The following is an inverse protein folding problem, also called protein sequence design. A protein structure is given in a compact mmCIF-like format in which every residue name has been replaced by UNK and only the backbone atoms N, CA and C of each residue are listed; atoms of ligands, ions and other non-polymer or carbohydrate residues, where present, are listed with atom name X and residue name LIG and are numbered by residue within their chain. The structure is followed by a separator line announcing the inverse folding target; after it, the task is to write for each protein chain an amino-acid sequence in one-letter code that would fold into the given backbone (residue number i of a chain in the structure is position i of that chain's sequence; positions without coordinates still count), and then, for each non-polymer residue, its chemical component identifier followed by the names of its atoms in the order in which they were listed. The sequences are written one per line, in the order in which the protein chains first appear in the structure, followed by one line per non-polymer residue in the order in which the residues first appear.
data_IF_560861873515
#
_entry.id   IF_560861873515
#
_cell.length_a   1.000
_cell.length_b   1.000
_cell.length_c   1.000
_cell.angle_alpha   90.00
_cell.angle_beta   90.00
_cell.angle_gamma   90.00
#
_symmetry.space_group_name_H-M   'P 1'
#
loop_
_entity.id
_entity.type
_entity.pdbx_description
1 polymer ?
#
# COMPACT_ATOMS: atom_id res chain seq x y z
N UNK A 1 8.11 -12.80 -12.93
CA UNK A 1 9.07 -13.65 -13.34
C UNK A 1 10.08 -13.21 -14.16
N UNK A 2 11.56 -13.02 -13.97
CA UNK A 2 12.38 -12.15 -14.72
C UNK A 2 12.94 -12.71 -15.81
N UNK A 3 12.34 -12.86 -16.76
CA UNK A 3 12.99 -13.86 -17.93
C UNK A 3 14.16 -12.64 -19.01
N UNK A 4 14.13 -11.45 -18.88
CA UNK A 4 14.63 -10.73 -19.88
C UNK A 4 15.77 -9.48 -19.26
N UNK A 5 16.72 -9.96 -18.66
CA UNK A 5 17.28 -8.73 -17.71
C UNK A 5 19.11 -9.40 -18.99
N UNK A 6 19.72 -7.87 -18.93
CA UNK A 6 21.12 -8.25 -19.48
C UNK A 6 21.68 -9.25 -18.21
N UNK A 7 23.18 -9.69 -18.88
CA UNK A 7 23.91 -10.34 -18.09
C UNK A 7 24.57 -10.15 -17.00
N UNK A 8 24.92 -8.39 -16.37
CA UNK A 8 25.49 -7.51 -15.83
C UNK A 8 24.79 -7.09 -14.94
N UNK A 9 23.64 -7.79 -14.39
CA UNK A 9 22.88 -6.82 -13.63
C UNK A 9 22.58 -8.15 -12.46
N UNK A 10 22.70 -8.14 -11.24
CA UNK A 10 22.65 -9.37 -10.34
C UNK A 10 21.53 -9.38 -9.68
N UNK A 11 21.07 -10.31 -10.24
CA UNK A 11 19.35 -10.79 -9.90
C UNK A 11 18.97 -10.36 -8.10
N UNK A 12 20.12 -10.47 -7.61
CA UNK A 12 19.47 -10.09 -5.81
C UNK A 12 19.67 -8.92 -5.83
N UNK A 13 20.43 -7.85 -6.48
CA UNK A 13 20.57 -6.78 -6.21
C UNK A 13 19.39 -5.68 -7.04
N UNK A 14 18.67 -6.25 -7.88
CA UNK A 14 17.26 -6.34 -8.34
C UNK A 14 16.33 -6.59 -7.53
N UNK A 15 16.07 -7.34 -7.06
CA UNK A 15 14.93 -7.65 -5.84
C UNK A 15 15.56 -6.81 -4.37
N UNK A 16 16.20 -6.31 -4.58
CA UNK A 16 16.44 -5.92 -3.19
C UNK A 16 16.04 -4.18 -3.67
N UNK A 17 16.67 -3.79 -4.65
CA UNK A 17 16.11 -2.65 -5.33
C UNK A 17 14.71 -2.12 -5.00
N UNK A 18 13.89 -3.60 -5.70
CA UNK A 18 12.54 -3.66 -6.18
C UNK A 18 11.55 -3.54 -4.82
N UNK A 19 11.80 -4.45 -3.76
CA UNK A 19 11.61 -4.53 -2.39
C UNK A 19 11.80 -3.20 -1.56
N UNK A 20 13.04 -2.95 -2.02
CA UNK A 20 13.20 -1.14 -0.82
C UNK A 20 11.95 -0.09 -2.08
N UNK A 21 12.29 0.25 -2.79
CA UNK A 21 10.78 0.66 -3.88
C UNK A 21 9.90 0.98 -3.33
N UNK A 22 9.17 -0.83 -3.25
CA UNK A 22 7.62 -1.16 -2.85
C UNK A 22 7.65 -0.44 -1.64
N UNK A 23 8.70 -1.29 -0.41
CA UNK A 23 8.62 -0.39 0.89
C UNK A 23 8.24 1.42 1.15
N UNK A 24 9.30 1.66 0.20
CA UNK A 24 9.35 2.87 -0.05
C UNK A 24 8.13 4.10 -0.10
N UNK A 25 7.39 3.06 -1.27
CA UNK A 25 6.20 3.79 -1.57
C UNK A 25 4.96 3.51 -0.73
N UNK A 26 5.13 2.07 0.20
CA UNK A 26 3.92 1.74 1.38
C UNK A 26 3.97 2.61 2.09
N UNK A 27 5.11 3.32 2.72
CA UNK A 27 5.39 4.42 3.64
C UNK A 27 5.01 5.88 3.46
N UNK A 28 5.00 6.58 2.00
CA UNK A 28 4.68 7.66 1.33
C UNK A 28 3.34 7.44 1.15
N UNK A 29 2.47 6.51 1.24
CA UNK A 29 1.00 6.10 0.44
C UNK A 29 0.13 6.44 2.27
N UNK A 30 1.11 5.86 3.05
CA UNK A 30 0.41 5.96 4.20
C UNK A 30 -0.24 7.28 5.19
N UNK A 31 0.42 8.16 4.97
CA UNK A 31 -0.06 10.10 5.26
C UNK A 31 -1.11 9.91 4.52
N UNK A 32 -1.30 9.59 3.14
CA UNK A 32 -2.70 10.48 2.09
C UNK A 32 -3.61 9.50 2.66
N UNK A 33 -3.53 8.21 3.10
CA UNK A 33 -4.62 6.83 3.59
C UNK A 33 -4.88 7.09 4.66
N UNK A 34 -4.15 7.87 5.62
CA UNK A 34 -5.08 8.51 7.17
C UNK A 34 -5.40 9.98 6.76
N UNK A 35 -4.98 10.70 5.81
CA UNK A 35 -5.92 11.87 5.40
C UNK A 35 -6.92 12.08 5.18
N UNK A 36 -7.29 11.24 3.61
CA UNK A 36 -8.27 10.89 3.48
C UNK A 36 -9.38 10.18 4.34
N UNK A 37 -9.21 8.91 5.03
CA UNK A 37 -9.58 8.54 5.97
C UNK A 37 -10.13 9.45 7.01
N UNK A 38 -9.32 10.70 7.39
CA UNK A 38 -9.90 11.56 8.52
C UNK A 38 -10.79 12.16 8.10
N UNK A 39 -11.32 12.37 6.72
CA UNK A 39 -11.70 13.18 5.96
C UNK A 39 -13.13 12.73 5.98
N UNK A 40 -13.41 11.31 6.36
CA UNK A 40 -14.76 10.33 6.30
C UNK A 40 -16.18 10.76 7.21
N UNK A 41 -17.01 10.66 6.70
CA UNK A 41 -18.09 10.70 7.96
C UNK A 41 -17.90 9.30 8.97
N UNK A 42 -17.39 8.03 8.30
CA UNK A 42 -17.22 7.68 9.94
C UNK A 42 -15.72 6.79 9.57
N UNK A 43 -15.84 7.39 11.26
CA UNK A 43 -13.91 7.62 11.32
C UNK A 43 -13.56 6.27 11.90
N UNK A 44 -13.95 5.22 11.59
CA UNK A 44 -13.83 4.14 12.59
C UNK A 44 -12.36 3.44 11.85
N UNK A 45 -12.75 3.55 10.56
CA UNK A 45 -11.34 2.79 9.46
C UNK A 45 -9.95 3.60 10.12
N UNK A 46 -9.99 4.93 9.97
CA UNK A 46 -9.20 6.14 10.32
C UNK A 46 -8.35 5.66 11.81
N UNK A 47 -9.46 5.41 12.52
CA UNK A 47 -9.03 5.64 13.98
C UNK A 47 -8.17 3.71 14.19
N UNK A 48 -9.01 2.73 13.68
CA UNK A 48 -8.02 1.67 13.58
C UNK A 48 -6.76 1.99 12.95
N UNK A 49 -6.53 2.29 11.83
CA UNK A 49 -5.16 2.51 11.20
C UNK A 49 -4.25 3.33 12.21
N UNK A 50 -4.82 4.82 12.43
CA UNK A 50 -3.87 5.77 12.86
C UNK A 50 -3.44 4.96 14.38
N UNK A 51 -4.21 4.45 14.94
CA UNK A 51 -4.05 3.52 16.38
C UNK A 51 -2.42 2.66 16.11
N UNK A 52 -2.44 2.10 14.86
CA UNK A 52 -1.09 1.26 14.74
C UNK A 52 0.08 2.23 14.21
N UNK A 53 -0.49 3.31 13.24
CA UNK A 53 0.75 4.03 13.29
C UNK A 53 1.13 5.04 14.26
N UNK A 54 0.72 5.29 14.80
CA UNK A 54 1.31 6.02 16.26
C UNK A 54 1.60 4.96 17.22
N UNK A 55 1.85 3.68 17.17
CA UNK A 55 2.55 2.56 18.20
C UNK A 55 3.50 2.10 17.23
N UNK A 56 3.47 1.89 16.75
CA UNK A 56 4.97 1.12 15.57
C UNK A 56 5.51 2.31 14.63
N UNK A 57 5.38 2.97 14.20
CA UNK A 57 5.22 3.96 12.56
C UNK A 57 4.97 3.07 11.99
N UNK A 58 3.60 2.38 11.87
CA UNK A 58 3.55 1.34 10.85
C UNK A 58 3.24 1.97 9.24
N UNK A 59 3.44 1.30 8.40
CA UNK A 59 3.26 1.79 7.10
C UNK A 59 1.91 1.18 6.75
N UNK A 60 1.29 1.34 5.52
CA UNK A 60 -0.23 1.28 5.57
C UNK A 60 -0.27 0.88 3.93
N UNK A 61 -0.81 -0.23 3.43
CA UNK A 61 -0.72 -0.64 1.95
C UNK A 61 -2.34 -1.03 1.84
N UNK A 62 -2.74 -0.35 0.69
CA UNK A 62 -4.30 -0.78 0.10
C UNK A 62 -3.81 -2.08 -1.00
N UNK A 63 -4.61 -3.11 -1.24
CA UNK A 63 -4.76 -3.83 -1.72
C UNK A 63 -6.12 -3.66 -2.67
N UNK A 64 -6.49 -3.77 -4.07
CA UNK A 64 -8.05 -3.65 -4.88
C UNK A 64 -8.51 -4.98 -4.90
N UNK A 65 -9.14 -5.82 -3.70
CA UNK A 65 -9.88 -7.17 -3.80
C UNK A 65 -11.57 -7.04 -4.90
N UNK A 66 -11.41 -6.22 -5.66
CA UNK A 66 -12.42 -5.94 -6.74
C UNK A 66 -14.17 -5.44 -5.54
N UNK A 67 -13.99 -6.34 -4.43
CA UNK A 67 -15.39 -6.18 -3.87
C UNK A 67 -15.18 -5.05 -2.76
N UNK A 68 -13.72 -5.09 -2.16
CA UNK A 68 -13.65 -4.25 -0.96
C UNK A 68 -11.76 -3.87 -1.03
N UNK A 69 -11.41 -3.08 -0.35
CA UNK A 69 -9.83 -2.56 -0.28
C UNK A 69 -9.24 -3.14 1.24
N UNK A 70 -8.58 -4.07 1.07
CA UNK A 70 -7.89 -4.37 2.22
C UNK A 70 -6.75 -3.84 2.42
N UNK A 71 -6.61 -3.27 4.06
CA UNK A 71 -5.55 -2.07 4.31
C UNK A 71 -4.37 -3.44 5.01
N UNK A 72 -3.20 -3.26 4.70
CA UNK A 72 -2.37 -4.33 5.21
C UNK A 72 -1.95 -3.44 5.86
N UNK A 73 -1.47 -3.40 7.31
CA UNK A 73 -0.31 -2.92 8.32
C UNK A 73 0.69 -3.79 8.37
N UNK A 74 1.85 -2.64 8.71
CA UNK A 74 3.17 -3.36 8.88
C UNK A 74 3.46 -2.35 9.78
N UNK A 75 4.20 -3.25 11.05
CA UNK A 75 5.17 -2.40 11.64
C UNK A 75 6.60 -1.47 10.84
N UNK A 76 7.42 -1.00 11.91
CA UNK A 76 8.54 0.03 11.67
C UNK A 76 9.57 -0.86 11.03
N UNK A 77 9.49 -2.45 11.09
CA UNK A 77 10.59 -3.04 10.62
C UNK A 77 10.65 -4.34 9.80
N UNK A 78 9.03 -3.68 8.96
CA UNK A 78 8.29 -3.85 7.61
C UNK A 78 7.73 -5.20 8.16
N UNK A 79 7.52 -5.78 9.04
CA UNK A 79 6.55 -7.57 9.68
C UNK A 79 4.99 -6.97 9.55
N UNK A 80 4.55 -8.09 8.66
CA UNK A 80 2.77 -8.26 8.84
C UNK A 80 2.50 -8.13 10.05
N UNK A 81 1.93 -7.59 10.68
CA UNK A 81 0.48 -6.55 11.90
C UNK A 81 -0.40 -7.33 11.45
N UNK A 82 -1.53 -6.86 10.80
CA UNK A 82 -2.70 -6.83 10.66
C UNK A 82 -3.44 -6.32 9.24
N UNK A 83 -4.59 -6.73 8.82
CA UNK A 83 -5.41 -6.45 7.40
C UNK A 83 -6.91 -5.61 8.49
N UNK A 84 -7.20 -4.76 7.71
CA UNK A 84 -8.05 -4.21 7.61
C UNK A 84 -8.89 -3.70 6.40
N UNK A 85 -10.42 -4.63 6.62
CA UNK A 85 -11.52 -4.90 5.16
C UNK A 85 -12.00 -2.98 5.24
N UNK A 86 -12.16 -2.47 4.05
CA UNK A 86 -12.45 -1.18 3.78
C UNK A 86 -13.89 -1.28 2.65
N UNK A 87 -15.06 -0.89 2.99
CA UNK A 87 -15.98 -1.00 1.68
C UNK A 87 -16.67 0.14 1.78
N UNK A 88 -17.58 0.02 0.79
CA UNK A 88 -18.96 1.02 1.15
C UNK A 88 -20.57 0.31 1.25
N UNK A 89 -20.74 -0.68 1.67
CA UNK A 89 -22.27 -1.38 1.95
C UNK A 89 -22.04 -1.04 3.63
N UNK A 90 -22.91 -0.41 4.20
CA UNK A 90 -22.83 -0.78 5.79
C UNK A 90 -23.76 -2.04 6.04
N UNK A 91 -24.12 -2.80 5.51
CA UNK A 91 -24.72 -4.36 5.79
C UNK A 91 -23.68 -5.06 5.69
N UNK A 92 -22.22 -5.17 5.01
CA UNK A 92 -20.98 -5.86 5.15
C UNK A 92 -20.02 -5.77 6.41
N UNK A 93 -20.75 -7.28 6.89
CA UNK A 93 -20.00 -7.19 8.43
C UNK A 93 -18.54 -7.57 8.45
N UNK A 94 -17.87 -7.46 7.54
CA UNK A 94 -16.51 -8.31 7.22
C UNK A 94 -15.55 -6.90 6.35
N UNK A 95 -16.21 -5.54 6.51
CA UNK A 95 -15.59 -4.59 6.00
C UNK A 95 -16.01 -3.17 6.93
N UNK A 96 -14.90 -2.20 6.96
CA UNK A 96 -15.55 -1.42 7.44
C UNK A 96 -15.85 -0.05 6.87
N UNK A 97 -16.81 0.61 7.04
CA UNK A 97 -17.80 0.86 5.79
C UNK A 97 -17.19 2.92 5.52
N UNK A 98 -16.99 3.31 4.33
CA UNK A 98 -16.56 4.62 4.15
C UNK A 98 -17.43 5.16 2.58
N UNK A 99 -17.57 6.13 3.02
CA UNK A 99 -18.37 6.97 1.63
C UNK A 99 -17.55 6.54 0.54
N UNK A 100 -18.35 6.47 -0.74
CA UNK A 100 -18.28 6.23 -2.27
C UNK A 100 -16.87 7.27 -2.64
N UNK A 101 -17.03 8.23 -2.51
CA UNK A 101 -15.84 9.32 -2.68
C UNK A 101 -14.37 8.82 -2.03
N UNK A 102 -14.25 8.48 -0.58
CA UNK A 102 -13.39 7.99 0.13
C UNK A 102 -12.77 6.84 -0.73
N UNK A 103 -13.97 5.75 -0.66
CA UNK A 103 -13.69 4.18 -1.47
C UNK A 103 -12.91 4.76 -2.65
N UNK A 104 -13.10 5.37 -3.69
CA UNK A 104 -13.10 5.86 -5.19
C UNK A 104 -11.49 6.82 -4.65
N UNK A 105 -11.01 7.49 -3.90
CA UNK A 105 -9.79 8.04 -3.62
C UNK A 105 -8.72 6.59 -3.29
N UNK A 106 -9.23 6.11 -2.30
CA UNK A 106 -8.31 5.18 -1.72
C UNK A 106 -8.18 4.23 -2.93
N UNK A 107 -8.77 3.47 -3.52
CA UNK A 107 -8.57 2.84 -4.60
C UNK A 107 -7.56 2.69 -5.83
N UNK A 108 -7.87 4.59 -6.18
CA UNK A 108 -6.56 5.20 -6.59
C UNK A 108 -5.22 4.92 -5.50
N UNK A 109 -4.98 5.06 -4.48
CA UNK A 109 -4.04 4.89 -3.69
C UNK A 109 -3.39 3.36 -3.63
N UNK A 110 -4.05 2.43 -4.14
CA UNK A 110 -3.84 0.89 -4.67
C UNK A 110 -2.21 1.00 -4.79
N UNK A 111 -0.85 -0.06 -4.37
CA UNK A 111 -0.19 0.55 -5.03
C UNK A 111 -0.14 -0.65 -6.62
N UNK A 112 0.17 0.13 -7.57
CA UNK A 112 0.64 -0.23 -8.91
C UNK A 112 2.15 -0.44 -9.12
N UNK A 113 2.10 -2.24 -8.50
CA UNK A 113 3.40 -3.16 -8.97
C UNK A 113 3.83 -3.26 -10.21
N UNK A 114 3.09 -2.77 -11.13
CA UNK A 114 3.91 -3.00 -12.61
C UNK A 114 4.27 -1.63 -12.54
N UNK A 115 3.73 -0.50 -12.62
CA UNK A 115 4.43 0.62 -12.59
C UNK A 115 5.80 0.55 -11.30
N UNK A 116 6.14 0.17 -10.22
CA UNK A 116 7.09 -0.33 -9.71
C UNK A 116 8.24 -0.94 -10.23
N UNK A 117 7.79 -2.08 -10.84
CA UNK A 117 8.64 -2.64 -11.53
C UNK A 117 9.25 -1.90 -12.90
N UNK A 118 8.64 -1.40 -13.59
CA UNK A 118 8.99 -0.26 -14.41
C UNK A 118 9.59 0.61 -13.89
N UNK A 119 9.54 1.33 -12.99
CA UNK A 119 10.66 2.50 -11.94
C UNK A 119 11.80 1.54 -11.81
N UNK A 120 12.10 0.68 -11.77
CA UNK A 120 12.96 -0.59 -11.36
C UNK A 120 14.13 -0.42 -12.37
N UNK A 121 13.36 -1.16 -13.30
CA UNK A 121 13.87 -1.67 -14.67
C UNK A 121 14.58 -0.22 -15.36
N UNK A 122 13.93 1.16 -15.44
CA UNK A 122 14.38 2.52 -15.81
C UNK A 122 15.52 2.93 -14.68
N UNK A 123 15.33 2.74 -13.87
CA UNK A 123 16.75 3.56 -12.71
C UNK A 123 17.87 2.55 -13.08
N UNK A 124 17.83 1.32 -13.39
CA UNK A 124 18.72 0.31 -13.69
C UNK A 124 19.78 0.72 -15.19
N UNK A 125 18.94 0.81 -15.73
CA UNK A 125 18.98 1.56 -17.31
C UNK A 125 19.93 2.88 -17.25
N UNK A 126 19.29 3.83 -16.09
CA UNK A 126 19.98 5.20 -16.20
C UNK A 126 21.64 4.86 -15.28
N UNK A 127 21.57 4.24 -14.70
CA UNK A 127 22.93 4.06 -14.17
C UNK A 127 24.30 3.27 -14.84
N UNK A 128 24.32 3.27 -16.28
CA UNK A 128 24.95 3.11 -16.77
C UNK A 128 25.40 4.17 -18.20
#
# INVERSE_FOLDING_TARGET
MFNELPQSVDREELKKLFEKKVFERKIEKTGQILEVLKGDSNQIPYNLLFDYFKKSNAGIHLEDLEQYLEAHVFDSDGQFVTTIGIGVDPNDSTTETVSQETYEYLKNQCLDIDLIEADVKNSLSDAR
#
